data_IF_045378545571
#
_entry.id   IF_045378545571
#
_cell.length_a   1.000
_cell.length_b   1.000
_cell.length_c   1.000
_cell.angle_alpha   90.00
_cell.angle_beta   90.00
_cell.angle_gamma   90.00
#
_symmetry.space_group_name_H-M   'P 1'
#
loop_
_entity.id
_entity.type
_entity.pdbx_description
1 polymer ?
#
# COMPACT_ATOMS: atom_id res chain seq x y z
N UNK A 1 -45.78 -7.32 1.02
CA UNK A 1 -44.88 -8.81 1.47
C UNK A 1 -43.53 -8.39 1.21
N UNK A 2 -43.14 -8.28 2.51
CA UNK A 2 -41.59 -8.78 2.65
C UNK A 2 -41.19 -9.63 2.50
N UNK A 3 -40.32 -9.85 1.03
CA UNK A 3 -39.62 -10.92 0.78
C UNK A 3 -38.87 -11.02 1.85
N UNK A 4 -38.77 -12.06 2.54
CA UNK A 4 -37.39 -12.97 3.44
C UNK A 4 -36.77 -12.74 2.65
N UNK A 5 -35.67 -12.08 2.89
CA UNK A 5 -34.16 -11.72 2.78
C UNK A 5 -33.60 -13.09 3.50
N UNK A 6 -33.31 -14.17 2.85
CA UNK A 6 -32.54 -15.30 3.26
C UNK A 6 -31.28 -14.70 3.99
N UNK A 7 -30.40 -15.25 4.78
CA UNK A 7 -29.06 -14.70 5.17
C UNK A 7 -28.13 -15.87 4.48
N UNK A 8 -26.54 -15.35 3.97
CA UNK A 8 -25.66 -16.27 3.46
C UNK A 8 -26.00 -17.65 4.24
N UNK A 9 -25.62 -17.71 5.18
CA UNK A 9 -25.56 -19.31 5.88
C UNK A 9 -26.62 -20.26 5.94
N UNK A 10 -28.44 -19.53 5.50
CA UNK A 10 -29.44 -20.27 5.58
C UNK A 10 -29.40 -20.51 4.38
N UNK A 11 -29.02 -19.41 2.86
CA UNK A 11 -28.81 -20.39 1.92
C UNK A 11 -27.63 -21.38 1.70
N UNK A 12 -26.80 -21.31 2.38
CA UNK A 12 -25.30 -22.79 2.10
C UNK A 12 -26.08 -24.04 3.15
N UNK A 13 -26.85 -23.47 4.14
CA UNK A 13 -28.03 -24.69 4.64
C UNK A 13 -28.74 -24.92 3.79
N UNK A 14 -29.37 -24.54 3.06
CA UNK A 14 -30.50 -24.68 1.96
C UNK A 14 -29.93 -25.98 0.91
N UNK A 15 -28.53 -25.64 0.78
CA UNK A 15 -28.08 -26.28 -0.38
C UNK A 15 -27.43 -27.42 0.13
N UNK A 16 -27.04 -27.13 1.36
CA UNK A 16 -26.33 -28.62 1.76
C UNK A 16 -26.68 -29.98 1.97
N UNK A 17 -25.83 -31.06 1.23
CA UNK A 17 -26.31 -32.28 1.68
C UNK A 17 -26.46 -32.49 3.26
N UNK A 18 -26.06 -32.22 4.17
CA UNK A 18 -25.79 -32.53 5.30
C UNK A 18 -25.68 -31.11 6.17
N UNK A 19 -26.96 -31.38 6.71
CA UNK A 19 -27.34 -29.45 7.59
C UNK A 19 -26.20 -29.08 8.89
N UNK A 20 -26.36 -30.24 9.60
CA UNK A 20 -25.57 -30.57 11.04
C UNK A 20 -24.20 -30.57 10.20
N UNK A 21 -23.77 -31.13 9.51
CA UNK A 21 -22.02 -31.02 9.04
C UNK A 21 -21.68 -29.86 8.79
N UNK A 22 -22.70 -29.03 8.01
CA UNK A 22 -22.36 -27.35 7.60
C UNK A 22 -22.05 -26.95 8.67
N UNK A 23 -23.11 -27.30 9.69
CA UNK A 23 -23.46 -25.92 10.87
C UNK A 23 -21.99 -26.27 11.86
N UNK A 24 -21.89 -27.78 11.95
CA UNK A 24 -20.06 -28.16 12.93
C UNK A 24 -19.12 -27.45 11.90
N UNK A 25 -18.99 -27.00 10.91
CA UNK A 25 -18.38 -26.44 10.00
C UNK A 25 -18.51 -25.12 10.08
N UNK A 26 -19.14 -24.41 10.29
CA UNK A 26 -19.06 -22.88 10.49
C UNK A 26 -18.69 -22.68 11.85
N UNK A 27 -19.21 -23.84 13.21
CA UNK A 27 -18.55 -23.46 14.61
C UNK A 27 -17.19 -24.07 14.71
N UNK A 28 -16.49 -24.91 14.02
CA UNK A 28 -15.08 -25.01 13.78
C UNK A 28 -14.53 -24.01 13.39
N UNK A 29 -15.39 -23.67 12.05
CA UNK A 29 -14.13 -22.23 11.35
C UNK A 29 -14.77 -21.17 12.31
N UNK A 30 -15.49 -20.70 13.07
CA UNK A 30 -15.54 -19.64 14.19
C UNK A 30 -14.39 -19.97 15.40
N UNK A 31 -14.15 -21.02 15.74
CA UNK A 31 -13.39 -21.46 16.61
C UNK A 31 -11.84 -20.95 15.99
N UNK A 32 -11.66 -21.58 15.16
CA UNK A 32 -9.92 -21.12 13.97
C UNK A 32 -9.93 -19.18 13.75
N UNK A 33 -11.20 -18.81 13.08
CA UNK A 33 -10.99 -17.46 13.19
C UNK A 33 -10.98 -16.33 14.72
N UNK A 34 -10.95 -17.27 15.71
CA UNK A 34 -11.02 -16.51 17.03
C UNK A 34 -9.65 -16.21 17.54
N UNK A 35 -8.32 -17.18 16.78
CA UNK A 35 -7.35 -17.67 17.01
C UNK A 35 -6.58 -16.39 16.25
N UNK A 36 -7.05 -15.57 14.95
CA UNK A 36 -6.39 -14.54 14.03
C UNK A 36 -7.28 -14.86 13.10
N UNK A 37 -6.47 -14.06 11.62
CA UNK A 37 -6.94 -13.74 10.75
C UNK A 37 -6.72 -15.54 9.68
N UNK A 38 -7.54 -16.35 9.12
CA UNK A 38 -7.93 -16.98 8.35
C UNK A 38 -6.82 -17.58 6.85
N UNK A 39 -5.39 -18.18 6.89
CA UNK A 39 -4.91 -17.78 6.05
C UNK A 39 -4.67 -19.01 5.53
N UNK A 40 -4.30 -19.49 4.17
CA UNK A 40 -4.12 -20.94 3.41
C UNK A 40 -4.09 -22.06 4.66
N UNK A 41 -2.71 -21.73 5.48
CA UNK A 41 -2.61 -22.97 6.27
C UNK A 41 -3.79 -23.67 7.30
N UNK A 42 -4.23 -22.24 8.08
CA UNK A 42 -5.57 -22.27 8.67
C UNK A 42 -6.55 -23.39 7.71
N UNK A 43 -6.83 -22.88 6.81
CA UNK A 43 -7.74 -23.31 5.73
C UNK A 43 -7.51 -24.35 5.39
N UNK A 44 -6.00 -25.10 4.95
CA UNK A 44 -5.73 -26.23 4.76
C UNK A 44 -6.07 -27.52 5.69
N UNK A 45 -5.42 -26.86 6.96
CA UNK A 45 -5.57 -27.80 8.52
C UNK A 45 -7.13 -27.77 8.31
N UNK A 46 -8.06 -27.01 8.29
CA UNK A 46 -9.81 -27.25 8.32
C UNK A 46 -10.10 -28.15 7.68
N UNK A 47 -9.71 -28.15 6.44
CA UNK A 47 -10.45 -29.16 4.91
C UNK A 47 -9.90 -30.42 5.31
N UNK A 48 -8.37 -30.59 5.84
CA UNK A 48 -8.00 -32.06 6.27
C UNK A 48 -8.81 -32.96 7.79
N UNK A 49 -8.90 -31.74 8.57
CA UNK A 49 -9.58 -32.65 9.65
C UNK A 49 -11.00 -32.45 9.41
N UNK A 50 -11.85 -32.33 8.71
CA UNK A 50 -13.35 -31.96 8.23
C UNK A 50 -13.51 -33.12 7.11
N UNK A 51 -12.54 -33.25 6.19
CA UNK A 51 -12.83 -34.25 4.76
C UNK A 51 -13.89 -35.43 4.78
N UNK A 52 -14.27 -35.77 5.91
CA UNK A 52 -15.29 -37.02 6.45
C UNK A 52 -16.64 -35.81 6.13
N UNK A 53 -16.78 -34.84 6.28
CA UNK A 53 -17.78 -34.49 6.26
C UNK A 53 -18.73 -33.88 5.44
N UNK A 54 -20.42 -34.10 5.36
CA UNK A 54 -21.22 -34.82 4.05
C UNK A 54 -22.19 -32.63 3.29
N UNK A 55 -20.79 -31.78 3.44
CA UNK A 55 -21.38 -30.62 3.17
C UNK A 55 -21.91 -29.99 1.67
N UNK A 56 -21.29 -30.58 0.75
CA UNK A 56 -21.41 -30.52 -0.38
C UNK A 56 -20.93 -29.45 -1.03
N UNK A 57 -20.51 -28.39 -0.46
CA UNK A 57 -20.16 -26.87 -1.15
C UNK A 57 -19.32 -26.52 -0.49
N UNK A 58 -18.18 -25.51 -1.12
CA UNK A 58 -17.08 -24.90 -1.29
C UNK A 58 -17.12 -24.60 0.51
N UNK A 59 -15.83 -24.57 1.11
CA UNK A 59 -15.39 -23.82 2.20
C UNK A 59 -15.10 -22.24 2.49
N UNK A 60 -14.71 -21.74 1.67
CA UNK A 60 -14.41 -20.57 1.49
C UNK A 60 -15.77 -19.59 1.80
N UNK A 61 -17.44 -19.79 1.83
CA UNK A 61 -18.20 -19.17 2.26
C UNK A 61 -18.09 -19.34 3.84
N UNK A 62 -17.88 -20.47 4.08
CA UNK A 62 -17.95 -20.97 5.30
C UNK A 62 -17.11 -19.75 6.59
N UNK A 63 -15.58 -19.68 5.58
CA UNK A 63 -14.97 -19.59 6.27
C UNK A 63 -14.93 -17.70 6.67
N UNK A 64 -15.59 -17.37 5.40
CA UNK A 64 -15.35 -15.59 5.25
C UNK A 64 -16.96 -15.33 6.36
N UNK A 65 -17.90 -16.17 6.84
CA UNK A 65 -19.30 -15.80 7.65
C UNK A 65 -18.31 -16.12 8.71
N UNK A 66 -17.64 -16.47 9.32
CA UNK A 66 -16.75 -17.28 10.28
C UNK A 66 -15.82 -16.10 10.74
N UNK A 67 -15.24 -15.31 9.30
CA UNK A 67 -13.88 -14.24 9.98
C UNK A 67 -15.16 -13.03 10.80
N UNK A 68 -15.82 -13.15 9.65
CA UNK A 68 -17.03 -11.62 9.78
C UNK A 68 -18.00 -11.91 11.72
N UNK A 69 -17.91 -12.73 12.39
CA UNK A 69 -17.94 -13.68 13.50
C UNK A 69 -19.78 -13.01 13.37
N UNK A 70 -20.25 -13.54 12.54
CA UNK A 70 -21.70 -13.27 12.39
C UNK A 70 -22.40 -13.75 13.38
N UNK A 71 -22.88 -13.85 14.90
CA UNK A 71 -23.87 -13.87 15.67
C UNK A 71 -24.90 -14.65 15.19
N UNK A 72 -25.56 -14.21 14.07
CA UNK A 72 -26.75 -15.05 14.06
C UNK A 72 -26.69 -15.95 13.00
N UNK A 73 -25.45 -15.97 12.30
CA UNK A 73 -25.20 -17.42 11.85
C UNK A 73 -24.48 -18.44 12.61
N UNK A 74 -23.97 -17.88 13.52
CA UNK A 74 -23.10 -18.87 14.58
C UNK A 74 -24.74 -19.56 15.66
N UNK A 75 -25.15 -18.62 15.77
CA UNK A 75 -26.55 -19.21 16.64
C UNK A 75 -27.49 -20.00 15.89
N UNK A 76 -27.70 -19.83 14.85
CA UNK A 76 -28.51 -20.99 13.79
C UNK A 76 -27.63 -22.27 13.94
N UNK A 77 -26.26 -22.20 13.02
CA UNK A 77 -25.39 -23.21 13.15
C UNK A 77 -25.28 -23.95 14.66
N UNK A 78 -25.40 -23.51 15.84
CA UNK A 78 -25.80 -24.12 17.51
C UNK A 78 -26.88 -24.58 17.31
N UNK A 79 -27.96 -23.75 16.52
CA UNK A 79 -29.21 -24.76 17.08
C UNK A 79 -29.42 -25.49 16.23
N UNK A 80 -28.77 -25.71 14.82
CA UNK A 80 -29.07 -27.09 14.05
C UNK A 80 -28.31 -27.95 14.29
N UNK A 81 -26.64 -28.12 14.57
CA UNK A 81 -26.39 -29.00 15.14
C UNK A 81 -26.51 -29.32 16.67
N UNK A 82 -27.18 -29.11 18.15
CA UNK A 82 -27.77 -29.47 19.20
C UNK A 82 -28.80 -29.90 18.92
N UNK A 83 -29.70 -30.43 17.36
CA UNK A 83 -30.72 -31.14 17.23
C UNK A 83 -30.74 -32.49 16.86
N UNK A 84 -28.79 -32.59 16.16
CA UNK A 84 -28.24 -33.79 15.82
C UNK A 84 -27.37 -34.69 16.26
N UNK A 85 -26.59 -34.03 17.35
CA UNK A 85 -25.45 -34.13 18.06
C UNK A 85 -25.49 -33.61 19.47
N UNK A 86 -25.50 -34.41 20.78
CA UNK A 86 -25.27 -33.99 22.08
C UNK A 86 -24.82 -35.97 22.66
N UNK A 87 -24.81 -35.09 23.61
CA UNK A 87 -24.11 -36.30 24.87
C UNK A 87 -22.82 -36.82 23.87
N UNK A 88 -22.73 -38.08 24.69
CA UNK A 88 -21.45 -39.19 23.71
C UNK A 88 -20.87 -38.75 22.09
N UNK A 89 -22.11 -38.38 21.69
CA UNK A 89 -21.73 -38.28 20.27
C UNK A 89 -21.39 -37.12 19.80
N UNK A 90 -21.11 -36.00 20.55
CA UNK A 90 -20.67 -34.96 20.94
C UNK A 90 -18.93 -34.98 20.85
N UNK A 91 -18.40 -36.06 21.14
CA UNK A 91 -17.31 -36.07 21.63
C UNK A 91 -16.20 -35.84 20.67
N UNK A 92 -16.38 -36.48 19.40
CA UNK A 92 -15.73 -36.40 17.87
C UNK A 92 -15.58 -34.61 17.30
N UNK A 93 -16.61 -33.83 18.04
CA UNK A 93 -17.10 -32.90 17.19
C UNK A 93 -15.90 -32.36 18.68
N UNK A 94 -15.92 -32.50 19.50
CA UNK A 94 -15.09 -31.54 20.71
C UNK A 94 -14.03 -31.71 20.48
N UNK A 95 -13.53 -32.99 19.66
CA UNK A 95 -11.87 -33.61 19.53
C UNK A 95 -11.49 -32.55 18.68
N UNK A 96 -12.05 -32.19 17.36
CA UNK A 96 -11.94 -31.17 16.25
C UNK A 96 -11.41 -29.91 16.41
N UNK A 97 -12.53 -29.53 17.35
CA UNK A 97 -12.98 -28.05 18.17
C UNK A 97 -11.49 -27.77 19.15
N UNK A 98 -11.21 -28.72 19.98
CA UNK A 98 -10.40 -28.56 20.50
C UNK A 98 -8.72 -28.39 20.08
N UNK A 99 -9.20 -29.79 18.70
CA UNK A 99 -7.46 -29.54 17.96
C UNK A 99 -7.39 -28.37 17.37
N UNK A 100 -8.50 -28.01 17.16
CA UNK A 100 -8.29 -26.43 15.82
C UNK A 100 -8.10 -24.85 16.91
N UNK A 101 -8.29 -25.27 18.15
CA UNK A 101 -8.76 -24.58 19.19
C UNK A 101 -7.00 -24.08 19.95
N UNK A 102 -6.00 -24.91 19.61
CA UNK A 102 -5.23 -25.01 20.02
C UNK A 102 -3.93 -24.91 19.06
N UNK A 103 -3.15 -24.33 19.40
CA UNK A 103 -1.57 -23.83 18.79
C UNK A 103 -0.55 -24.19 19.75
N UNK A 104 0.08 -24.94 19.45
CA UNK A 104 1.33 -25.03 19.70
C UNK A 104 1.86 -25.44 21.07
N UNK A 105 0.39 -26.32 21.59
CA UNK A 105 -0.27 -26.50 22.85
C UNK A 105 -0.70 -25.39 23.59
N UNK A 106 -0.58 -24.00 23.43
CA UNK A 106 -1.54 -22.95 23.86
C UNK A 106 -2.66 -22.72 23.17
N UNK A 107 -3.73 -22.38 24.34
CA UNK A 107 -5.20 -22.13 24.03
C UNK A 107 -5.26 -20.18 24.56
N UNK A 108 -5.81 -19.65 23.44
CA UNK A 108 -6.58 -18.46 23.42
C UNK A 108 -8.05 -17.74 24.76
N UNK A 109 -7.71 -16.96 25.56
CA UNK A 109 -9.04 -17.11 26.56
C UNK A 109 -10.27 -16.94 25.60
N UNK A 110 -10.33 -16.20 24.04
CA UNK A 110 -11.91 -16.32 23.35
C UNK A 110 -12.11 -17.75 22.82
N UNK A 111 -10.97 -18.72 22.69
CA UNK A 111 -11.28 -20.25 22.37
C UNK A 111 -11.52 -21.37 23.69
N UNK A 112 -10.73 -20.49 25.15
CA UNK A 112 -11.32 -21.36 25.94
C UNK A 112 -13.28 -21.33 26.28
N UNK A 113 -12.87 -20.36 26.11
CA UNK A 113 -14.55 -19.28 26.32
C UNK A 113 -15.64 -20.42 25.14
N UNK A 114 -15.21 -20.63 24.14
CA UNK A 114 -15.80 -20.64 23.06
C UNK A 114 -16.26 -22.80 23.18
N UNK A 115 -14.93 -23.30 23.61
CA UNK A 115 -14.72 -24.95 23.88
C UNK A 115 -15.77 -25.07 25.07
N UNK A 116 -15.64 -24.43 26.04
CA UNK A 116 -16.70 -24.31 27.18
C UNK A 116 -18.45 -23.63 26.59
N UNK A 117 -18.11 -22.98 26.01
CA UNK A 117 -19.79 -23.10 25.03
C UNK A 117 -20.05 -23.94 24.56
N UNK A 118 -19.21 -24.52 23.40
CA UNK A 118 -19.31 -25.25 22.53
C UNK A 118 -19.76 -27.41 23.12
N UNK A 119 -19.22 -27.42 24.52
CA UNK A 119 -19.64 -28.08 25.76
C UNK A 119 -20.59 -28.59 26.38
N UNK A 120 -21.19 -27.10 26.71
CA UNK A 120 -22.32 -26.66 27.64
C UNK A 120 -23.51 -26.91 26.40
N UNK A 121 -23.47 -26.60 25.44
CA UNK A 121 -24.50 -26.47 24.15
C UNK A 121 -24.81 -28.24 23.64
N UNK A 122 -23.39 -28.86 23.51
CA UNK A 122 -23.77 -30.33 23.66
C UNK A 122 -24.73 -30.88 24.37
N UNK A 123 -24.37 -30.35 25.81
CA UNK A 123 -24.49 -31.18 26.66
C UNK A 123 -23.51 -32.12 27.38
N UNK A 124 -22.46 -31.78 27.22
CA UNK A 124 -21.40 -32.39 28.00
C UNK A 124 -20.55 -31.64 28.87
N UNK A 125 -20.93 -32.54 29.91
CA UNK A 125 -20.22 -31.57 31.28
C UNK A 125 -19.12 -31.45 31.46
N UNK A 126 -17.99 -30.75 32.58
CA UNK A 126 -17.19 -30.13 32.75
C UNK A 126 -15.93 -31.28 33.05
N UNK A 127 -16.86 -32.44 33.65
CA UNK A 127 -16.07 -33.54 34.14
C UNK A 127 -15.85 -34.28 32.73
N UNK A 128 -16.61 -34.23 31.87
CA UNK A 128 -16.33 -35.15 30.95
C UNK A 128 -15.55 -34.58 30.05
N UNK A 129 -15.48 -33.19 29.55
CA UNK A 129 -14.96 -32.46 28.77
C UNK A 129 -13.29 -32.34 29.09
N UNK A 130 -13.21 -32.24 30.13
CA UNK A 130 -11.87 -32.37 31.33
C UNK A 130 -10.85 -33.61 30.49
N UNK A 131 -10.81 -34.42 30.59
CA UNK A 131 -10.61 -35.52 30.14
C UNK A 131 -10.24 -35.69 28.12
N UNK A 132 -11.68 -35.11 27.73
CA UNK A 132 -11.51 -35.37 26.59
C UNK A 132 -10.48 -33.99 25.83
N UNK A 133 -10.19 -32.98 26.32
CA UNK A 133 -8.56 -32.06 26.50
C UNK A 133 -7.76 -32.40 26.26
N UNK A 134 -7.96 -32.99 27.73
CA UNK A 134 -6.47 -33.48 27.98
C UNK A 134 -5.85 -34.91 26.85
N UNK A 135 -6.68 -35.50 26.80
CA UNK A 135 -6.43 -36.68 25.76
C UNK A 135 -6.23 -36.07 24.41
N UNK A 136 -6.51 -34.83 23.83
CA UNK A 136 -6.27 -34.59 22.88
C UNK A 136 -4.84 -33.69 22.73
N UNK A 137 -4.66 -32.53 24.18
CA UNK A 137 -4.09 -31.63 24.24
C UNK A 137 -2.42 -32.51 25.06
N UNK A 138 -2.95 -33.02 25.87
CA UNK A 138 -2.03 -33.68 26.73
C UNK A 138 -1.54 -32.99 28.15
N UNK A 139 -2.65 -32.14 28.35
CA UNK A 139 -2.54 -31.23 29.31
C UNK A 139 -4.17 -30.93 30.21
N UNK A 140 -3.94 -30.29 30.93
CA UNK A 140 -5.26 -30.55 32.03
C UNK A 140 -6.63 -29.06 31.50
N UNK A 141 -7.33 -29.08 31.01
CA UNK A 141 -7.76 -27.83 31.34
C UNK A 141 -8.09 -26.92 32.11
N UNK A 142 -7.53 -25.92 32.12
CA UNK A 142 -7.62 -25.01 33.27
C UNK A 142 -9.18 -24.45 33.47
N UNK A 143 -9.24 -23.57 34.64
CA UNK A 143 -10.36 -22.84 34.49
C UNK A 143 -9.82 -21.50 33.96
N UNK A 144 -10.86 -20.72 33.35
CA UNK A 144 -10.45 -19.43 32.82
C UNK A 144 -10.25 -19.03 33.68
N UNK A 145 -9.67 -18.00 33.77
CA UNK A 145 -8.97 -16.63 34.38
C UNK A 145 -10.13 -15.48 34.39
N UNK A 146 -11.01 -15.16 35.30
CA UNK A 146 -12.02 -14.12 35.78
C UNK A 146 -11.98 -12.97 35.24
N UNK A 147 -12.78 -12.73 33.78
CA UNK A 147 -12.63 -11.64 33.24
C UNK A 147 -13.35 -9.93 33.78
N UNK A 148 -13.88 -10.84 35.21
CA UNK A 148 -14.32 -9.63 36.37
C UNK A 148 -13.24 -9.48 37.19
N UNK A 149 -12.07 -9.75 36.72
CA UNK A 149 -11.38 -9.82 38.07
C UNK A 149 -10.32 -8.73 37.63
N UNK A 150 -10.13 -7.02 37.98
CA UNK A 150 -9.37 -6.13 37.62
C UNK A 150 -7.84 -6.41 37.34
N UNK A 151 -7.54 -7.36 37.88
CA UNK A 151 -5.42 -8.05 37.43
C UNK A 151 -6.04 -8.08 36.18
N UNK A 152 -6.86 -8.92 35.46
CA UNK A 152 -6.81 -9.74 34.02
C UNK A 152 -6.53 -7.96 32.86
N UNK A 153 -7.73 -6.98 32.97
CA UNK A 153 -7.44 -5.92 32.36
C UNK A 153 -6.47 -5.09 32.44
N UNK A 154 -5.43 -4.92 33.59
CA UNK A 154 -3.85 -4.66 33.98
C UNK A 154 -2.98 -4.78 33.83
N UNK A 155 -3.09 -6.29 33.09
CA UNK A 155 -1.92 -7.10 32.59
C UNK A 155 -1.86 -7.49 31.09
N UNK A 156 -3.64 -7.30 30.84
CA UNK A 156 -3.45 -7.08 29.02
C UNK A 156 -3.58 -5.37 28.93
N UNK A 157 -3.73 -4.47 29.52
CA UNK A 157 -3.85 -2.88 29.41
C UNK A 157 -2.08 -2.82 29.48
N UNK A 158 -1.33 -2.70 30.58
CA UNK A 158 -0.10 -2.70 30.61
C UNK A 158 0.75 -3.92 28.78
N UNK A 159 0.48 -4.78 28.44
CA UNK A 159 0.76 -5.51 27.37
C UNK A 159 0.52 -4.94 26.30
N UNK A 160 -0.39 -4.07 25.88
CA UNK A 160 -1.08 -3.23 24.89
C UNK A 160 -0.56 -1.67 24.93
N UNK A 161 -0.39 -1.15 26.04
CA UNK A 161 1.01 -0.15 26.56
C UNK A 161 2.62 -0.55 25.87
N UNK A 162 2.80 -1.67 26.34
CA UNK A 162 4.06 -1.98 25.98
C UNK A 162 4.40 -1.39 24.46
N UNK A 163 3.49 -2.43 23.74
CA UNK A 163 3.21 -2.68 22.37
C UNK A 163 3.11 -1.36 21.34
N UNK A 164 1.99 -0.01 21.85
CA UNK A 164 2.02 1.25 21.64
C UNK A 164 3.15 1.86 21.98
N UNK A 165 3.44 1.75 23.06
CA UNK A 165 5.08 2.56 23.72
C UNK A 165 6.18 2.18 22.59
N UNK A 166 6.34 0.61 21.99
CA UNK A 166 7.59 -0.16 21.58
C UNK A 166 6.88 0.48 19.68
N UNK A 167 5.43 0.96 19.54
CA UNK A 167 5.82 1.08 18.26
C UNK A 167 5.77 2.76 18.21
N UNK A 168 5.66 3.93 18.78
CA UNK A 168 5.95 4.78 19.08
C UNK A 168 7.39 4.97 19.09
N UNK A 169 7.86 4.61 19.55
CA UNK A 169 9.07 4.49 20.03
C UNK A 169 9.80 4.28 18.39
N UNK A 170 9.25 3.11 17.89
CA UNK A 170 9.94 2.52 16.31
C UNK A 170 9.72 3.68 15.52
N UNK A 171 8.32 4.26 15.62
CA UNK A 171 7.91 5.33 14.55
C UNK A 171 8.73 6.85 15.06
N UNK A 172 8.98 6.92 16.17
CA UNK A 172 10.01 8.08 16.77
C UNK A 172 11.62 8.04 16.21
N UNK A 173 12.26 7.01 16.31
CA UNK A 173 13.38 6.27 15.82
C UNK A 173 13.36 6.56 14.26
N UNK A 174 12.54 6.14 13.46
CA UNK A 174 12.45 6.42 11.70
C UNK A 174 12.17 7.48 11.63
N UNK A 175 11.18 8.33 12.45
CA UNK A 175 11.21 9.92 12.18
C UNK A 175 12.61 10.65 11.87
N UNK A 176 13.60 10.53 13.24
CA UNK A 176 14.62 11.16 13.80
C UNK A 176 15.67 10.74 12.63
N UNK A 177 16.05 9.59 12.32
CA UNK A 177 16.74 8.92 11.56
C UNK A 177 16.16 9.52 9.90
N UNK A 178 14.72 9.91 9.56
CA UNK A 178 14.48 10.36 8.24
C UNK A 178 14.76 11.84 8.37
N UNK A 179 14.81 12.57 9.86
CA UNK A 179 15.23 14.03 9.90
C UNK A 179 16.74 14.01 9.69
N UNK A 180 17.64 13.27 10.35
CA UNK A 180 18.90 13.49 10.18
C UNK A 180 19.50 13.20 8.75
N UNK A 181 18.75 11.84 8.12
CA UNK A 181 19.47 11.88 6.43
C UNK A 181 19.06 13.37 5.76
N UNK A 182 17.62 13.83 6.16
CA UNK A 182 17.65 15.34 5.25
C UNK A 182 18.45 16.03 5.29
N UNK A 183 18.89 16.36 6.83
CA UNK A 183 19.59 17.61 7.14
C UNK A 183 21.14 17.15 6.66
N UNK A 184 21.65 15.96 6.75
CA UNK A 184 22.64 15.53 5.43
C UNK A 184 22.99 15.50 4.25
N UNK A 185 21.94 15.38 3.58
CA UNK A 185 21.38 15.82 2.19
C UNK A 185 21.14 17.30 1.93
N UNK A 186 20.87 18.13 3.12
CA UNK A 186 21.05 19.86 2.67
C UNK A 186 22.41 20.27 3.14
N UNK A 187 23.12 20.04 4.30
CA UNK A 187 24.35 20.45 4.35
C UNK A 187 25.28 20.05 3.25
N UNK A 188 24.81 18.62 2.53
CA UNK A 188 26.21 18.40 1.35
C UNK A 188 25.50 19.01 -0.14
N UNK A 189 24.32 19.18 -0.04
CA UNK A 189 23.77 20.26 -1.31
C UNK A 189 24.71 21.38 -1.06
N UNK A 190 24.68 22.21 -0.08
CA UNK A 190 25.06 23.68 0.06
C UNK A 190 25.99 24.16 0.07
N UNK A 191 27.22 22.87 0.33
CA UNK A 191 28.50 22.60 0.33
C UNK A 191 29.07 22.26 -0.93
N UNK A 192 28.40 21.35 -1.93
CA UNK A 192 28.09 21.28 -3.58
C UNK A 192 27.35 22.20 -4.33
N UNK A 193 26.55 23.43 -3.92
CA UNK A 193 26.55 24.96 -4.76
C UNK A 193 27.37 25.76 -4.40
N UNK A 194 28.20 25.45 -2.96
CA UNK A 194 28.89 26.89 -2.82
C UNK A 194 30.23 26.52 -3.58
N UNK A 195 30.54 25.52 -3.64
CA UNK A 195 32.10 24.96 -4.37
C UNK A 195 31.51 25.37 -6.14
N UNK A 196 30.22 24.72 -6.70
CA UNK A 196 29.99 25.26 -8.17
C UNK A 196 29.66 26.82 -8.42
N UNK A 197 29.12 27.17 -7.25
CA UNK A 197 29.44 29.02 -7.29
C UNK A 197 30.95 29.60 -7.74
N UNK A 198 31.61 29.16 -7.01
CA UNK A 198 32.78 29.45 -6.97
C UNK A 198 33.84 29.00 -8.70
N UNK A 199 33.52 27.65 -8.63
CA UNK A 199 34.01 27.43 -10.52
C UNK A 199 33.07 28.61 -11.46
N UNK A 200 31.83 28.49 -11.52
CA UNK A 200 31.28 29.28 -12.13
C UNK A 200 32.05 30.67 -12.17
N UNK A 201 32.18 31.10 -11.25
CA UNK A 201 32.76 32.63 -11.12
C UNK A 201 33.75 33.02 -11.56
N UNK A 202 34.32 31.70 -11.09
CA UNK A 202 36.14 31.85 -11.58
C UNK A 202 36.19 31.58 -13.50
N UNK A 203 35.28 30.69 -13.79
CA UNK A 203 35.46 30.88 -15.28
C UNK A 203 34.89 32.01 -15.91
N UNK A 204 33.75 32.57 -15.33
CA UNK A 204 33.47 33.51 -16.01
C UNK A 204 34.93 35.10 -15.74
N UNK A 205 35.35 35.03 -14.93
CA UNK A 205 36.80 35.59 -14.70
C UNK A 205 37.29 35.28 -15.96
N UNK A 206 37.93 34.19 -15.98
CA UNK A 206 38.59 33.73 -16.87
C UNK A 206 38.09 33.96 -18.61
N UNK A 207 37.24 33.95 -18.72
CA UNK A 207 35.89 34.63 -20.01
C UNK A 207 36.34 36.08 -20.18
N UNK A 208 36.06 36.98 -19.05
CA UNK A 208 36.27 38.39 -19.14
C UNK A 208 37.71 39.05 -19.28
N UNK A 209 38.58 38.12 -19.56
CA UNK A 209 40.14 38.53 -19.69
C UNK A 209 40.36 37.84 -20.59
N UNK A 210 39.89 36.95 -21.84
CA UNK A 210 40.32 36.59 -23.15
C UNK A 210 38.98 37.27 -24.14
N UNK A 211 38.53 37.93 -23.48
CA UNK A 211 37.50 38.64 -24.42
C UNK A 211 37.13 40.34 -24.48
N UNK A 212 38.88 40.78 -23.59
CA UNK A 212 39.19 41.91 -23.86
C UNK A 212 40.40 41.81 -25.31
N UNK A 213 40.65 40.69 -25.96
CA UNK A 213 41.54 40.69 -27.04
C UNK A 213 40.81 39.80 -28.26
N UNK A 214 39.98 40.52 -29.11
CA UNK A 214 39.17 39.64 -29.84
C UNK A 214 37.81 40.47 -30.91
N UNK A 215 38.05 41.24 -31.80
CA UNK A 215 37.31 41.79 -32.98
C UNK A 215 37.53 43.38 -32.89
N UNK A 216 37.91 43.62 -33.63
CA UNK A 216 38.20 45.02 -34.09
C UNK A 216 36.16 45.57 -34.41
N UNK A 217 35.92 46.64 -33.85
CA UNK A 217 34.73 47.13 -34.51
C UNK A 217 33.99 46.56 -36.02
N UNK A 218 35.26 46.57 -37.04
CA UNK A 218 35.22 46.50 -38.27
C UNK A 218 34.66 45.02 -38.77
N UNK A 219 35.06 43.69 -37.90
CA UNK A 219 34.73 42.23 -38.22
C UNK A 219 33.62 42.16 -37.59
N UNK A 220 32.92 42.74 -36.33
CA UNK A 220 31.14 42.29 -35.80
C UNK A 220 30.52 42.88 -36.76
N UNK A 221 30.71 44.30 -37.45
CA UNK A 221 30.07 45.14 -38.67
C UNK A 221 29.63 43.78 -39.99
N UNK A 222 31.14 43.33 -40.23
CA UNK A 222 30.62 42.23 -41.44
C UNK A 222 30.49 41.21 -41.18
N UNK A 223 30.08 40.20 -39.77
CA UNK A 223 29.80 39.27 -39.24
C UNK A 223 28.45 39.55 -39.62
N UNK A 224 27.84 41.01 -39.25
CA UNK A 224 26.28 40.85 -38.73
C UNK A 224 25.67 41.26 -40.24
N UNK A 225 26.71 41.88 -41.30
CA UNK A 225 26.13 42.07 -43.04
C UNK A 225 25.74 41.19 -43.21
N UNK A 226 26.38 39.99 -43.14
CA UNK A 226 27.06 38.57 -43.73
C UNK A 226 25.82 37.65 -43.25
N UNK A 227 25.50 37.71 -42.07
CA UNK A 227 23.98 37.08 -41.24
C UNK A 227 22.35 38.15 -41.93
N UNK A 228 22.74 38.69 -42.10
CA UNK A 228 21.76 39.45 -43.51
C UNK A 228 21.45 39.58 -45.32
N UNK A 229 22.86 38.57 -45.49
CA UNK A 229 23.25 38.55 -46.80
C UNK A 229 23.58 39.61 -47.63
N UNK A 230 24.05 40.60 -46.66
CA UNK A 230 24.46 42.19 -47.47
C UNK A 230 26.02 41.99 -47.65
N UNK A 231 26.51 43.01 -49.01
CA UNK A 231 28.13 43.51 -49.05
C UNK A 231 28.54 44.64 -48.00
N UNK A 232 29.33 44.74 -47.70
CA UNK A 232 30.06 45.63 -46.80
C UNK A 232 29.76 47.45 -47.76
N UNK A 233 28.82 48.23 -47.02
CA UNK A 233 28.32 49.34 -47.58
C UNK A 233 27.34 49.12 -47.93
N UNK A 234 26.25 48.21 -47.64
CA UNK A 234 25.34 48.15 -47.50
C UNK A 234 24.29 49.70 -46.89
N UNK A 235 23.43 50.29 -47.31
CA UNK A 235 23.05 51.23 -46.80
C UNK A 235 21.49 50.87 -45.93
N UNK A 236 21.26 51.77 -44.71
CA UNK A 236 20.26 51.53 -43.97
C UNK A 236 18.91 51.12 -44.52
N UNK A 237 18.27 51.55 -45.76
CA UNK A 237 17.51 50.99 -46.49
C UNK A 237 17.85 49.67 -46.75
N UNK A 238 18.42 49.15 -47.20
CA UNK A 238 19.00 47.78 -47.84
C UNK A 238 18.89 46.89 -46.14
N UNK A 239 19.39 46.77 -45.96
CA UNK A 239 19.11 46.89 -43.97
C UNK A 239 18.37 46.43 -43.83
N UNK A 240 16.93 47.69 -43.51
CA UNK A 240 15.62 47.11 -43.12
C UNK A 240 15.26 46.17 -44.44
N UNK A 241 15.24 46.34 -45.63
CA UNK A 241 14.61 45.63 -46.99
C UNK A 241 15.22 44.02 -46.72
N UNK A 242 16.63 43.93 -46.19
CA UNK A 242 17.04 42.25 -45.87
C UNK A 242 16.26 41.91 -44.47
N UNK A 243 16.28 42.20 -43.23
CA UNK A 243 15.71 42.14 -42.23
C UNK A 243 14.28 41.82 -42.89
N UNK A 244 13.08 42.86 -43.38
CA UNK A 244 11.91 42.68 -43.51
C UNK A 244 11.70 41.00 -44.20
N UNK A 245 12.49 41.12 -45.27
CA UNK A 245 12.65 39.71 -45.80
C UNK A 245 13.02 38.32 -45.31
N UNK A 246 13.93 38.37 -44.55
CA UNK A 246 14.36 37.60 -43.52
C UNK A 246 13.51 36.94 -42.48
N UNK A 247 12.59 37.55 -41.92
CA UNK A 247 11.91 37.90 -40.87
C UNK A 247 10.40 37.08 -41.31
N UNK A 248 10.78 37.56 -42.36
CA UNK A 248 9.26 36.74 -42.84
C UNK A 248 9.15 35.94 -43.69
N UNK A 249 10.19 34.95 -43.83
CA UNK A 249 10.62 33.89 -44.15
C UNK A 249 11.38 32.87 -42.82
N UNK A 250 11.65 33.86 -41.86
CA UNK A 250 12.22 32.55 -40.90
C UNK A 250 11.12 33.30 -39.89
N UNK A 251 9.93 33.62 -39.62
CA UNK A 251 9.01 33.82 -38.25
C UNK A 251 9.06 32.91 -38.01
N UNK A 252 8.87 32.25 -36.50
CA UNK A 252 8.18 31.33 -35.63
C UNK A 252 6.59 30.87 -36.04
N UNK A 253 6.03 31.83 -36.36
CA UNK A 253 4.43 31.42 -36.30
C UNK A 253 4.38 30.87 -37.73
N UNK A 254 5.47 30.50 -38.47
CA UNK A 254 5.12 29.93 -40.22
C UNK A 254 5.70 28.65 -39.58
N UNK A 255 6.25 28.14 -38.70
CA UNK A 255 6.53 26.55 -38.27
C UNK A 255 5.87 26.42 -37.09
N UNK A 256 4.90 26.95 -36.75
CA UNK A 256 4.08 26.29 -35.94
C UNK A 256 3.01 24.93 -35.93
N UNK A 257 3.40 24.67 -37.25
CA UNK A 257 2.57 23.20 -37.69
C UNK A 257 3.85 22.03 -38.21
N UNK A 258 4.90 22.43 -37.58
CA UNK A 258 6.22 21.62 -38.51
C UNK A 258 6.83 21.41 -37.51
N UNK A 259 5.98 21.12 -36.10
CA UNK A 259 6.80 20.74 -35.09
C UNK A 259 8.02 20.88 -33.66
N UNK A 260 8.10 20.52 -32.81
CA UNK A 260 9.12 21.86 -32.07
C UNK A 260 10.51 21.97 -32.14
N UNK A 261 10.90 21.12 -32.71
CA UNK A 261 12.74 20.85 -33.18
C UNK A 261 12.71 21.90 -34.39
N UNK A 262 11.50 21.80 -35.03
CA UNK A 262 11.36 22.73 -36.17
C UNK A 262 11.71 24.35 -35.76
N UNK A 263 10.48 24.47 -35.18
CA UNK A 263 10.18 25.64 -34.44
C UNK A 263 11.26 26.19 -33.56
N UNK A 264 12.08 25.55 -32.61
CA UNK A 264 13.26 25.83 -32.10
C UNK A 264 14.29 26.26 -33.09
N UNK A 265 14.66 25.74 -34.18
CA UNK A 265 15.86 26.19 -35.20
C UNK A 265 15.38 27.25 -35.92
N UNK A 266 13.75 27.65 -36.08
CA UNK A 266 13.51 28.53 -36.54
C UNK A 266 13.50 30.05 -35.41
N UNK A 267 13.08 29.71 -33.96
CA UNK A 267 13.07 30.80 -33.65
C UNK A 267 14.67 31.10 -32.99
N UNK A 268 15.51 30.48 -32.63
CA UNK A 268 17.15 30.65 -33.16
C UNK A 268 17.97 31.25 -34.38
N UNK A 269 17.80 30.98 -35.46
CA UNK A 269 17.64 31.78 -36.40
C UNK A 269 17.21 33.15 -37.18
N UNK A 270 16.25 33.08 -36.08
CA UNK A 270 15.30 34.71 -36.13
C UNK A 270 15.67 35.45 -35.15
N UNK A 271 16.34 35.16 -34.10
CA UNK A 271 16.79 35.78 -32.74
C UNK A 271 17.91 36.52 -33.68
N UNK A 272 18.70 35.48 -34.48
CA UNK A 272 19.75 36.14 -34.92
C UNK A 272 19.73 36.73 -36.01
N UNK A 273 19.16 36.92 -36.76
CA UNK A 273 18.75 37.87 -37.53
C UNK A 273 18.34 39.12 -37.12
N UNK A 274 17.16 38.96 -35.94
CA UNK A 274 17.09 40.34 -35.33
C UNK A 274 18.08 40.71 -34.44
N UNK A 275 19.09 40.30 -34.10
CA UNK A 275 20.22 40.70 -33.15
C UNK A 275 21.26 41.32 -34.02
N UNK A 276 21.39 40.84 -35.82
CA UNK A 276 22.36 41.40 -36.53
C UNK A 276 21.77 42.65 -36.94
N UNK A 277 20.45 43.07 -37.20
CA UNK A 277 19.99 44.21 -37.39
C UNK A 277 20.06 45.42 -36.42
N UNK A 278 19.69 44.96 -35.43
CA UNK A 278 19.40 45.62 -33.64
C UNK A 278 21.33 46.31 -33.54
N UNK A 279 22.17 45.35 -34.18
CA UNK A 279 23.56 45.78 -34.07
C UNK A 279 24.04 47.15 -35.14
N UNK A 280 23.63 46.15 -36.57
CA UNK A 280 23.44 47.31 -37.46
C UNK A 280 23.13 48.94 -36.97
N UNK A 281 21.91 48.89 -36.97
CA UNK A 281 21.21 49.98 -36.70
C UNK A 281 21.47 50.87 -35.87
N UNK A 282 22.29 50.11 -34.22
CA UNK A 282 22.95 50.72 -33.77
C UNK A 282 24.21 51.73 -34.09
N UNK A 283 25.02 51.05 -34.91
CA UNK A 283 26.67 51.20 -35.18
C UNK A 283 26.37 52.06 -36.89
N UNK A 284 25.76 51.87 -38.04
CA UNK A 284 25.64 52.42 -38.87
C UNK A 284 24.26 53.90 -39.63
#
# INVERSE_FOLDING_TARGET
MTIARFSPFELLLLKSRHQADTAALLLLAWVLANRGPIGEPERSRLAELTGGFRHGHALAPILEIAATQDLGAIQLAAEVLQKEVHGEQAAPFLRLAIALAVEDGRLSMANQHVLRFLADLLGVAPGEFAPLYAAVTGKAFAAPDDPSRSGYWQAKEHRRRQREREQASQQQDSRDDSRHRSEHERHSGEQGQSRQGRYRQEQHRQRDQGARQGAAPGDRTRRALAVLGLEPGASRGEIRRAYRRLAQTHHPDRFFNDGEAVMASASQRFQRIRRAYDYLMQVS
#
